data_IF_908732032641
#
_entry.id   IF_908732032641
#
_cell.length_a   1.000
_cell.length_b   1.000
_cell.length_c   1.000
_cell.angle_alpha   90.00
_cell.angle_beta   90.00
_cell.angle_gamma   90.00
#
_symmetry.space_group_name_H-M   'P 1'
#
loop_
_entity.id
_entity.type
_entity.pdbx_description
1 polymer ?
#
# COMPACT_ATOMS: atom_id res chain seq x y z
N UNK A 1 -34.14 -65.60 25.48
CA UNK A 1 -32.97 -64.69 26.76
C UNK A 1 -32.84 -63.77 25.59
N UNK A 2 -33.28 -62.41 25.62
CA UNK A 2 -32.89 -61.27 24.74
C UNK A 2 -31.13 -60.51 24.62
N UNK A 3 -30.68 -60.89 23.29
CA UNK A 3 -29.42 -60.56 23.21
C UNK A 3 -29.86 -58.58 22.94
N UNK A 4 -29.62 -57.97 23.36
CA UNK A 4 -29.89 -56.22 23.02
C UNK A 4 -28.47 -55.51 22.19
N UNK A 5 -28.90 -55.47 20.79
CA UNK A 5 -27.86 -55.09 20.16
C UNK A 5 -27.17 -53.29 20.92
N UNK A 6 -26.19 -52.90 20.59
CA UNK A 6 -25.62 -51.76 20.86
C UNK A 6 -25.59 -51.41 19.91
N UNK A 7 -26.08 -50.20 19.37
CA UNK A 7 -25.89 -49.47 18.85
C UNK A 7 -24.82 -48.01 19.09
N UNK A 8 -23.98 -48.37 17.95
CA UNK A 8 -22.93 -47.52 18.07
C UNK A 8 -23.44 -46.03 17.46
N UNK A 9 -23.45 -45.29 18.73
CA UNK A 9 -23.14 -43.73 18.81
C UNK A 9 -22.09 -43.32 17.50
N UNK A 10 -22.33 -43.03 16.66
CA UNK A 10 -21.41 -41.97 15.82
C UNK A 10 -21.50 -40.96 15.84
N UNK A 11 -20.64 -40.41 16.80
CA UNK A 11 -20.57 -38.86 17.21
C UNK A 11 -19.20 -38.24 15.82
N UNK A 12 -20.20 -37.23 15.17
CA UNK A 12 -19.64 -36.39 14.39
C UNK A 12 -19.34 -35.42 14.71
N UNK A 13 -18.06 -35.42 14.77
CA UNK A 13 -17.12 -34.41 15.07
C UNK A 13 -17.65 -33.34 14.41
N UNK A 14 -17.72 -32.28 13.95
CA UNK A 14 -18.08 -30.86 13.49
C UNK A 14 -16.56 -30.10 13.76
N UNK A 15 -16.16 -30.23 12.48
CA UNK A 15 -14.99 -29.68 12.84
C UNK A 15 -15.39 -28.08 12.22
N UNK A 16 -16.19 -27.29 13.31
CA UNK A 16 -15.72 -25.78 13.19
C UNK A 16 -14.76 -25.03 12.94
N UNK A 17 -14.65 -25.32 11.51
CA UNK A 17 -13.21 -24.39 10.75
C UNK A 17 -13.09 -22.94 11.41
N UNK A 18 -13.04 -22.59 11.97
CA UNK A 18 -12.13 -21.08 12.67
C UNK A 18 -12.00 -20.73 11.45
N UNK A 19 -13.03 -19.99 10.46
CA UNK A 19 -12.80 -18.75 9.76
C UNK A 19 -12.15 -18.07 10.24
N UNK A 20 -10.52 -17.26 10.47
CA UNK A 20 -9.90 -16.39 11.05
C UNK A 20 -10.75 -15.58 10.00
N UNK A 21 -11.51 -15.20 10.63
CA UNK A 21 -11.81 -13.68 10.07
C UNK A 21 -10.98 -12.30 10.85
N UNK A 22 -10.40 -12.18 9.44
CA UNK A 22 -8.86 -10.90 9.88
C UNK A 22 -10.04 -9.80 10.64
N UNK A 23 -10.10 -9.49 11.87
CA UNK A 23 -10.52 -8.17 12.65
C UNK A 23 -9.72 -6.94 11.63
N UNK A 24 -10.35 -5.75 11.40
CA UNK A 24 -9.95 -5.29 10.56
C UNK A 24 -8.80 -4.26 11.98
N UNK A 25 -7.84 -4.09 11.79
CA UNK A 25 -6.90 -2.83 12.50
C UNK A 25 -7.23 -1.61 12.33
N UNK A 26 -7.43 -0.59 13.66
CA UNK A 26 -8.14 0.52 13.94
C UNK A 26 -6.73 1.28 12.75
N UNK A 27 -7.49 1.62 12.87
CA UNK A 27 -6.92 3.27 11.79
C UNK A 27 -5.98 3.89 12.46
N UNK A 28 -4.18 3.97 12.11
CA UNK A 28 -3.29 4.97 12.74
C UNK A 28 -3.95 6.33 13.49
N UNK A 29 -3.36 6.35 14.85
CA UNK A 29 -3.64 7.75 15.79
C UNK A 29 -3.09 8.56 15.11
N UNK A 30 -1.86 8.95 15.11
CA UNK A 30 -0.74 9.73 15.31
C UNK A 30 0.07 10.04 13.96
N UNK A 31 0.75 10.29 13.38
CA UNK A 31 2.04 10.42 12.92
C UNK A 31 3.37 11.00 13.75
N UNK A 32 4.77 10.28 13.50
CA UNK A 32 5.62 11.01 14.38
C UNK A 32 6.50 11.68 12.65
N UNK A 33 6.97 12.72 12.98
CA UNK A 33 7.57 13.48 11.99
C UNK A 33 9.09 13.83 11.78
N UNK A 34 9.69 14.83 11.56
CA UNK A 34 11.02 15.90 11.37
C UNK A 34 11.66 14.73 12.28
N UNK A 35 11.92 13.77 11.80
CA UNK A 35 12.71 12.99 13.20
C UNK A 35 13.98 13.20 13.24
N UNK A 36 14.55 13.49 13.80
CA UNK A 36 16.20 13.50 14.24
C UNK A 36 17.19 13.22 15.35
N UNK A 37 18.62 12.71 15.36
CA UNK A 37 18.83 11.58 16.04
C UNK A 37 18.48 10.22 16.79
N UNK A 38 18.70 9.85 17.64
CA UNK A 38 17.97 8.60 18.04
C UNK A 38 16.76 8.63 18.49
N UNK A 39 15.95 8.16 17.50
CA UNK A 39 14.55 7.77 18.02
C UNK A 39 13.78 6.33 17.36
N UNK A 40 13.56 5.86 18.01
CA UNK A 40 13.14 4.23 18.43
C UNK A 40 11.54 4.23 18.22
N UNK A 41 10.95 2.93 17.62
CA UNK A 41 9.53 2.65 18.11
C UNK A 41 9.17 1.55 18.27
N UNK A 42 8.50 0.99 18.76
CA UNK A 42 7.81 -0.41 18.98
C UNK A 42 6.42 -0.69 19.62
N UNK A 43 6.31 -1.59 18.14
CA UNK A 43 4.36 -1.71 18.38
C UNK A 43 4.19 -2.64 19.96
N UNK A 44 4.69 -2.92 20.50
CA UNK A 44 4.41 -3.34 21.83
C UNK A 44 5.20 -3.77 23.21
N UNK A 45 6.06 -2.74 22.94
CA UNK A 45 7.04 -2.38 23.54
C UNK A 45 8.05 -3.41 24.02
N UNK A 46 8.14 -4.27 22.97
CA UNK A 46 9.23 -5.43 23.37
C UNK A 46 10.32 -5.70 22.19
N UNK A 47 10.36 -5.13 20.84
CA UNK A 47 10.72 -5.08 20.35
C UNK A 47 11.61 -3.49 20.12
N UNK A 48 12.57 -3.09 19.99
CA UNK A 48 12.56 -1.49 19.23
C UNK A 48 13.58 -1.47 18.12
N UNK A 49 12.78 -0.45 17.19
CA UNK A 49 13.37 -0.09 15.87
C UNK A 49 13.69 0.94 15.21
N UNK A 50 14.64 1.29 15.07
CA UNK A 50 15.21 2.91 14.64
C UNK A 50 13.54 3.26 13.29
N UNK A 51 13.51 4.91 13.93
CA UNK A 51 12.56 5.50 13.28
C UNK A 51 13.36 6.61 12.39
N UNK A 52 13.61 5.97 10.93
CA UNK A 52 14.33 6.96 10.21
C UNK A 52 13.26 7.73 8.96
N UNK A 53 12.34 8.02 9.29
CA UNK A 53 11.19 8.78 8.44
C UNK A 53 9.88 8.90 9.30
N UNK A 54 8.92 9.39 8.35
CA UNK A 54 7.70 9.52 9.04
C UNK A 54 7.23 8.30 8.92
N UNK A 55 6.59 8.15 10.04
CA UNK A 55 6.11 6.71 10.94
C UNK A 55 4.55 7.51 11.25
N UNK A 56 3.98 6.44 10.45
CA UNK A 56 2.64 5.94 11.39
C UNK A 56 2.21 5.40 12.55
N UNK A 57 1.47 5.81 13.25
CA UNK A 57 1.59 5.38 14.79
C UNK A 57 -0.14 4.68 14.86
N UNK A 58 -0.18 3.27 15.71
CA UNK A 58 -1.15 3.16 16.16
C UNK A 58 -1.26 2.45 17.08
N UNK A 59 -2.72 2.72 18.30
CA UNK A 59 -3.03 2.00 19.17
C UNK A 59 -1.98 0.97 20.00
N UNK A 60 -1.32 1.63 21.04
CA UNK A 60 -0.64 0.24 21.44
C UNK A 60 1.13 0.71 21.25
N UNK A 61 1.60 1.40 19.94
CA UNK A 61 2.94 2.01 20.07
C UNK A 61 3.49 2.46 20.76
N UNK A 62 4.62 2.59 20.70
CA UNK A 62 5.70 3.25 22.17
C UNK A 62 6.69 3.94 21.06
N UNK A 63 6.83 5.04 21.24
CA UNK A 63 8.41 6.35 20.93
C UNK A 63 9.03 5.98 22.10
N UNK A 64 10.53 5.90 22.13
CA UNK A 64 11.30 6.76 22.97
C UNK A 64 12.53 7.46 21.79
N UNK A 65 12.91 8.33 22.73
CA UNK A 65 14.06 9.16 22.06
C UNK A 65 15.67 8.69 22.68
N UNK A 66 16.95 9.11 22.54
CA UNK A 66 17.56 8.92 23.28
C UNK A 66 17.90 10.24 23.37
N UNK A 67 19.38 11.03 23.97
CA UNK A 67 20.05 12.06 24.63
C UNK A 67 20.30 13.11 23.65
N UNK A 68 19.98 12.76 22.33
CA UNK A 68 19.90 13.53 20.90
C UNK A 68 18.80 13.25 19.75
N UNK A 69 17.80 12.27 20.69
CA UNK A 69 16.55 12.06 19.82
C UNK A 69 15.41 13.16 19.88
N UNK A 70 15.30 13.66 18.42
CA UNK A 70 13.81 14.35 18.50
C UNK A 70 12.91 14.31 17.36
N UNK A 71 11.57 14.60 17.99
CA UNK A 71 10.75 14.45 16.32
C UNK A 71 9.26 15.52 16.69
N UNK A 72 8.63 15.29 15.81
CA UNK A 72 7.13 15.83 15.69
C UNK A 72 6.23 15.10 16.08
N UNK A 73 5.37 15.29 16.81
CA UNK A 73 4.37 14.03 17.03
C UNK A 73 2.97 14.73 16.73
N UNK A 74 2.44 13.98 15.43
CA UNK A 74 0.88 14.81 15.48
C UNK A 74 -0.39 14.43 15.67
N UNK A 75 -1.34 14.43 16.33
CA UNK A 75 -2.07 13.54 16.73
C UNK A 75 -3.27 13.97 15.65
N UNK A 76 -3.25 13.40 15.10
CA UNK A 76 -4.43 13.78 14.08
C UNK A 76 -5.50 13.98 13.98
N UNK A 77 -6.25 12.61 14.89
CA UNK A 77 -7.61 12.89 15.56
C UNK A 77 -7.86 14.35 16.54
N UNK A 78 -7.07 14.65 17.07
CA UNK A 78 -7.15 15.76 17.79
C UNK A 78 -6.54 17.07 17.16
N UNK A 79 -5.84 17.28 16.10
CA UNK A 79 -5.40 18.17 15.35
C UNK A 79 -4.46 18.77 16.23
N UNK A 80 -3.61 18.62 16.91
CA UNK A 80 -2.68 18.67 17.75
C UNK A 80 -1.13 18.11 17.78
N UNK A 81 -0.37 19.46 17.65
CA UNK A 81 1.14 18.73 17.26
C UNK A 81 2.07 18.85 18.23
N UNK A 82 2.80 18.12 19.33
CA UNK A 82 3.71 18.20 19.97
C UNK A 82 5.22 17.89 19.57
N UNK A 83 6.39 18.12 20.15
CA UNK A 83 7.68 17.93 19.82
C UNK A 83 8.11 17.16 21.00
N UNK A 84 8.38 16.14 21.02
CA UNK A 84 9.20 15.02 21.72
C UNK A 84 10.87 15.56 21.60
N UNK A 85 11.66 15.98 22.88
CA UNK A 85 12.30 16.32 23.52
C UNK A 85 13.21 14.95 23.34
N UNK A 86 14.63 14.77 23.98
CA UNK A 86 15.42 14.12 24.15
C UNK A 86 15.08 13.11 25.65
N UNK A 87 15.36 11.93 25.76
CA UNK A 87 14.90 11.32 26.65
C UNK A 87 13.20 11.15 26.91
N UNK A 88 12.99 11.40 25.79
CA UNK A 88 10.79 11.35 26.02
C UNK A 88 10.71 9.44 25.66
N UNK A 89 9.75 9.46 26.54
CA UNK A 89 9.41 7.75 25.82
C UNK A 89 7.91 7.65 26.27
N UNK A 90 7.03 7.44 25.40
CA UNK A 90 5.61 7.79 24.89
C UNK A 90 5.10 6.65 24.31
N UNK A 91 3.73 6.18 24.89
CA UNK A 91 2.88 5.26 24.65
C UNK A 91 1.46 6.04 23.93
N UNK A 92 1.14 5.10 22.53
CA UNK A 92 0.07 5.77 21.84
C UNK A 92 -1.51 5.41 22.88
N UNK A 93 -2.20 6.13 22.82
CA UNK A 93 -3.79 5.40 23.97
C UNK A 93 -4.80 5.66 22.20
N UNK A 94 -5.73 5.57 22.42
CA UNK A 94 -6.99 5.79 21.20
C UNK A 94 -6.93 6.84 20.79
N UNK A 95 -6.84 7.88 22.03
CA UNK A 95 -7.31 9.46 21.25
C UNK A 95 -6.17 9.75 22.61
N UNK A 96 -5.54 9.83 23.31
CA UNK A 96 -4.49 10.25 24.08
C UNK A 96 -3.11 9.72 24.16
N UNK A 97 -2.01 10.24 24.10
CA UNK A 97 -0.77 10.30 24.34
C UNK A 97 0.02 10.04 25.47
N UNK A 98 0.59 8.85 25.86
CA UNK A 98 0.77 8.94 27.36
C UNK A 98 2.13 8.87 27.65
N UNK A 99 2.35 9.67 29.03
CA UNK A 99 4.02 9.90 28.47
C UNK A 99 4.44 8.93 29.78
N UNK A 100 5.21 8.33 29.40
CA UNK A 100 6.15 7.34 30.24
C UNK A 100 7.02 7.84 31.00
N UNK A 101 7.83 8.53 30.04
CA UNK A 101 9.39 8.92 30.78
C UNK A 101 9.32 10.63 30.09
N UNK A 102 9.86 11.52 30.60
CA UNK A 102 10.45 12.76 29.55
C UNK A 102 9.10 13.78 29.59
N UNK A 103 9.15 14.77 28.56
CA UNK A 103 8.01 15.81 28.31
C UNK A 103 7.96 15.86 27.09
N UNK A 104 6.54 16.27 26.75
CA UNK A 104 6.27 16.51 25.39
C UNK A 104 6.07 17.93 25.31
N UNK A 105 6.33 18.82 24.40
CA UNK A 105 5.57 20.32 24.37
C UNK A 105 4.48 20.69 24.89
N UNK A 106 4.25 21.69 24.76
CA UNK A 106 2.57 21.83 25.01
C UNK A 106 2.21 21.90 23.57
N UNK A 107 0.50 21.14 23.22
CA UNK A 107 -0.26 20.98 22.16
C UNK A 107 -0.29 22.40 21.22
N UNK A 108 -0.21 22.38 19.89
CA UNK A 108 -0.25 23.40 19.01
C UNK A 108 -1.02 23.08 17.79
N UNK A 109 -2.28 23.79 17.47
CA UNK A 109 -3.43 23.35 16.71
C UNK A 109 -2.42 23.25 15.10
N UNK A 110 -2.80 22.21 14.61
CA UNK A 110 -2.26 21.71 13.16
C UNK A 110 -3.35 21.28 12.38
N UNK A 111 -3.39 21.38 10.65
CA UNK A 111 -4.32 21.25 9.85
C UNK A 111 -3.67 19.59 9.75
N UNK A 112 -5.25 18.88 9.54
CA UNK A 112 -5.53 17.84 9.35
C UNK A 112 -6.22 16.94 8.38
N UNK A 113 -6.59 17.93 7.19
CA UNK A 113 -7.65 17.63 6.27
C UNK A 113 -6.68 16.51 5.15
N UNK A 114 -5.49 16.41 4.82
CA UNK A 114 -4.67 15.19 4.22
C UNK A 114 -4.66 13.90 4.67
N UNK A 115 -5.02 14.00 6.22
CA UNK A 115 -4.92 12.65 6.96
C UNK A 115 -6.67 12.03 7.26
N UNK A 116 -7.57 12.80 7.06
CA UNK A 116 -9.16 12.16 6.77
C UNK A 116 -9.30 11.07 5.54
N UNK A 117 -8.65 11.97 4.49
CA UNK A 117 -8.74 10.87 3.13
C UNK A 117 -7.65 10.02 3.56
N UNK A 118 -6.36 9.96 4.21
CA UNK A 118 -5.58 8.28 4.64
C UNK A 118 -6.40 7.66 5.31
N UNK A 119 -6.84 8.09 6.23
CA UNK A 119 -7.56 7.03 7.55
C UNK A 119 -8.74 6.57 6.77
N UNK A 120 -9.50 7.27 5.60
CA UNK A 120 -10.67 6.55 4.87
C UNK A 120 -10.09 5.77 4.10
N UNK A 121 -9.00 6.08 3.30
CA UNK A 121 -8.71 5.09 2.54
C UNK A 121 -7.67 3.91 2.61
N UNK A 122 -6.87 3.73 4.00
CA UNK A 122 -6.40 2.68 4.80
C UNK A 122 -7.76 1.74 5.03
N UNK A 123 -9.22 2.50 6.14
CA UNK A 123 -9.87 1.30 6.02
C UNK A 123 -10.38 1.00 4.93
N UNK A 124 -10.35 1.13 4.22
CA UNK A 124 -10.93 0.56 2.91
C UNK A 124 -10.17 -0.40 2.18
N UNK A 125 -8.52 -0.09 2.48
CA UNK A 125 -7.90 -0.92 2.07
C UNK A 125 -7.47 -2.29 2.88
N UNK A 126 -8.03 -2.40 3.96
CA UNK A 126 -7.85 -3.69 4.88
C UNK A 126 -8.67 -4.49 4.04
N UNK A 127 -10.03 -4.46 3.54
CA UNK A 127 -10.85 -5.39 3.06
C UNK A 127 -10.05 -6.11 1.56
N UNK A 128 -9.10 -5.76 1.00
CA UNK A 128 -8.26 -6.42 -0.37
C UNK A 128 -6.64 -7.31 0.60
N UNK A 129 -6.50 -7.22 1.93
CA UNK A 129 -6.08 -7.65 2.78
C UNK A 129 -6.23 -9.34 2.64
N UNK A 130 -6.94 -10.10 2.50
CA UNK A 130 -8.11 -10.95 2.87
C UNK A 130 -6.95 -11.70 1.89
N UNK A 131 -5.97 -12.65 2.42
CA UNK A 131 -5.82 -14.25 1.84
C UNK A 131 -6.34 -15.11 1.32
N UNK A 132 -6.80 -15.04 0.09
CA UNK A 132 -7.69 -16.21 -0.83
C UNK A 132 -6.70 -17.71 -0.51
N UNK A 133 -7.11 -18.77 -0.32
CA UNK A 133 -7.16 -20.34 -0.12
C UNK A 133 -6.19 -20.38 -1.71
N UNK A 134 -6.83 -20.30 -2.78
CA UNK A 134 -6.42 -20.13 -4.34
C UNK A 134 -5.42 -18.81 -4.85
N UNK A 135 -4.09 -19.52 -4.95
CA UNK A 135 -3.24 -18.64 -5.05
C UNK A 135 -3.82 -18.18 -6.75
N UNK A 136 -4.14 -17.19 -7.53
CA UNK A 136 -3.94 -16.81 -8.79
C UNK A 136 -2.90 -17.17 -9.68
N UNK A 137 -3.29 -18.30 -10.36
CA UNK A 137 -2.51 -19.06 -11.45
C UNK A 137 -2.03 -17.21 -12.17
N UNK A 138 -1.02 -17.44 -12.96
CA UNK A 138 -1.07 -16.26 -14.23
C UNK A 138 -1.72 -16.52 -15.03
N UNK A 139 -2.71 -16.08 -15.78
CA UNK A 139 -3.40 -16.34 -16.53
C UNK A 139 -3.57 -15.10 -17.81
N UNK A 140 -3.71 -15.65 -19.12
CA UNK A 140 -3.91 -14.59 -20.53
C UNK A 140 -4.36 -13.05 -20.55
N UNK A 141 -5.84 -13.39 -19.37
CA UNK A 141 -6.69 -12.40 -18.73
C UNK A 141 -6.11 -11.16 -18.57
N UNK A 142 -4.79 -10.46 -18.83
CA UNK A 142 -4.69 -9.06 -18.01
C UNK A 142 -5.54 -8.14 -18.13
N UNK A 143 -5.75 -7.76 -17.19
CA UNK A 143 -6.61 -6.74 -16.87
C UNK A 143 -5.72 -5.16 -16.67
N UNK A 144 -5.92 -3.85 -16.85
CA UNK A 144 -5.71 -2.78 -16.75
C UNK A 144 -6.35 -2.05 -15.99
N UNK A 145 -5.95 -0.76 -15.48
CA UNK A 145 -6.81 0.07 -14.89
C UNK A 145 -7.51 0.51 -16.11
N UNK A 146 -9.00 1.25 -15.32
CA UNK A 146 -9.51 1.59 -16.67
C UNK A 146 -9.07 3.50 -16.90
N UNK A 147 -8.62 3.74 -16.02
CA UNK A 147 -8.43 5.48 -16.16
C UNK A 147 -7.16 5.96 -15.35
N UNK A 148 -6.20 6.44 -15.62
CA UNK A 148 -5.25 6.86 -14.91
C UNK A 148 -4.82 8.17 -15.86
N UNK A 149 -3.56 8.78 -15.11
CA UNK A 149 -2.60 9.52 -14.93
C UNK A 149 -1.57 8.97 -15.67
N UNK A 150 -0.48 10.18 -16.34
CA UNK A 150 1.04 9.69 -16.72
C UNK A 150 1.53 11.57 -16.73
N UNK A 151 2.72 11.21 -16.37
CA UNK A 151 3.10 12.98 -17.14
C UNK A 151 4.72 12.16 -17.84
N UNK A 152 5.71 12.82 -17.94
CA UNK A 152 7.09 13.39 -18.47
C UNK A 152 8.03 12.51 -17.50
N UNK A 153 7.91 13.07 -16.17
CA UNK A 153 8.72 12.29 -15.06
C UNK A 153 7.72 10.95 -14.50
N UNK A 154 6.91 10.48 -15.04
CA UNK A 154 6.07 9.65 -14.39
C UNK A 154 5.28 8.87 -15.88
N UNK A 155 6.16 8.39 -16.86
CA UNK A 155 5.68 8.12 -18.35
C UNK A 155 4.79 6.66 -18.03
N UNK A 156 4.96 5.95 -17.30
CA UNK A 156 5.19 4.47 -17.35
C UNK A 156 3.44 4.33 -17.31
N UNK A 157 3.18 2.80 -18.68
CA UNK A 157 1.72 2.51 -18.59
C UNK A 157 2.52 0.67 -17.73
N UNK A 158 1.36 0.41 -16.81
CA UNK A 158 1.87 -0.42 -15.95
C UNK A 158 0.51 -1.87 -16.21
N UNK A 159 1.09 -3.22 -16.05
CA UNK A 159 0.16 -4.18 -15.92
C UNK A 159 0.76 -5.67 -15.42
N UNK A 160 0.04 -6.70 -15.39
CA UNK A 160 0.29 -7.53 -14.99
C UNK A 160 0.77 -8.65 -15.38
N UNK A 161 2.24 -8.83 -15.66
CA UNK A 161 3.94 -9.59 -16.09
C UNK A 161 4.23 -10.91 -15.39
N UNK A 162 3.48 -11.76 -15.85
CA UNK A 162 4.08 -13.37 -15.47
C UNK A 162 5.25 -14.00 -15.64
N UNK A 163 6.25 -12.98 -15.15
CA UNK A 163 7.66 -13.41 -15.05
C UNK A 163 8.23 -13.81 -16.59
N UNK A 164 8.00 -12.98 -17.23
CA UNK A 164 8.37 -12.63 -19.02
C UNK A 164 8.28 -14.36 -19.74
N UNK A 165 6.94 -15.16 -19.10
CA UNK A 165 6.20 -15.78 -20.08
C UNK A 165 5.30 -15.60 -21.38
N UNK A 166 4.78 -14.51 -21.02
CA UNK A 166 3.72 -13.86 -22.50
C UNK A 166 4.69 -12.62 -23.21
N UNK A 167 4.10 -12.53 -24.20
CA UNK A 167 4.27 -11.42 -25.50
C UNK A 167 3.33 -10.39 -25.19
N UNK A 168 3.57 -9.34 -25.57
CA UNK A 168 3.30 -8.40 -25.17
C UNK A 168 2.56 -7.52 -26.88
N UNK A 169 1.11 -6.84 -26.94
CA UNK A 169 0.78 -5.82 -27.93
C UNK A 169 0.28 -4.51 -27.31
N UNK A 170 0.86 -3.68 -27.37
CA UNK A 170 0.29 -2.04 -26.73
C UNK A 170 -0.46 -1.48 -28.59
N UNK A 171 -1.68 -1.07 -27.94
CA UNK A 171 -2.02 -0.36 -29.06
C UNK A 171 -2.27 0.67 -28.26
N UNK A 172 -2.46 1.92 -28.69
CA UNK A 172 -2.04 3.54 -28.28
C UNK A 172 -2.94 4.13 -29.52
N UNK A 173 -4.06 4.82 -29.41
CA UNK A 173 -4.74 5.39 -30.20
C UNK A 173 -5.54 4.79 -31.45
N UNK A 174 -5.28 3.55 -31.40
CA UNK A 174 -5.51 2.48 -31.95
C UNK A 174 -3.94 1.88 -33.56
N UNK A 175 -3.11 2.55 -32.90
CA UNK A 175 -1.55 2.42 -33.71
C UNK A 175 -0.81 1.20 -32.43
N UNK A 176 -0.84 0.16 -33.51
CA UNK A 176 -0.54 -1.15 -32.58
C UNK A 176 1.26 -1.31 -32.76
N UNK A 177 1.67 -1.62 -31.71
CA UNK A 177 3.15 -1.97 -31.02
C UNK A 177 3.38 -3.06 -30.19
N UNK A 178 4.55 -3.77 -30.89
CA UNK A 178 4.93 -5.47 -30.73
C UNK A 178 5.61 -5.06 -29.40
N UNK A 179 5.24 -5.37 -28.27
CA UNK A 179 6.64 -5.40 -26.99
C UNK A 179 7.02 -6.80 -26.73
N UNK A 180 8.04 -6.51 -26.57
CA UNK A 180 9.17 -7.66 -26.24
C UNK A 180 8.53 -8.32 -24.78
N UNK A 181 9.36 -9.50 -24.38
CA UNK A 181 8.69 -9.93 -23.13
C UNK A 181 10.38 -9.35 -22.09
N UNK A 182 9.51 -9.27 -20.85
CA UNK A 182 9.92 -8.63 -20.25
C UNK A 182 10.35 -9.20 -18.75
N UNK A 183 11.77 -9.55 -18.19
CA UNK A 183 11.96 -9.64 -16.62
C UNK A 183 11.50 -8.81 -15.73
N UNK A 184 10.65 -9.26 -14.90
CA UNK A 184 10.23 -8.47 -13.26
C UNK A 184 8.50 -9.00 -13.42
N UNK A 185 8.14 -8.69 -12.04
CA UNK A 185 6.96 -9.08 -11.22
C UNK A 185 5.81 -7.81 -12.01
N UNK A 186 6.04 -6.88 -12.66
CA UNK A 186 4.66 -6.52 -13.91
C UNK A 186 5.86 -5.89 -15.28
N UNK A 187 4.88 -5.71 -15.57
CA UNK A 187 5.19 -5.25 -17.46
C UNK A 187 5.24 -3.22 -17.16
N UNK A 188 6.27 -2.54 -17.48
CA UNK A 188 6.34 -1.36 -17.59
C UNK A 188 6.02 -0.82 -19.17
N UNK A 189 5.80 -0.31 -19.29
CA UNK A 189 5.90 0.29 -20.83
C UNK A 189 6.29 1.83 -20.67
N UNK A 190 7.19 2.83 -21.09
CA UNK A 190 7.59 4.51 -21.01
C UNK A 190 6.65 4.80 -21.85
N UNK A 191 5.43 5.70 -21.99
CA UNK A 191 5.14 6.61 -23.33
C UNK A 191 5.81 7.65 -23.50
N UNK A 192 6.08 7.51 -24.87
CA UNK A 192 6.37 9.06 -25.12
C UNK A 192 6.17 9.52 -26.71
N UNK A 193 6.68 10.73 -27.22
CA UNK A 193 6.15 11.54 -28.17
C UNK A 193 4.38 11.60 -28.51
N UNK A 194 4.01 11.92 -27.72
CA UNK A 194 2.69 12.25 -27.27
C UNK A 194 2.38 13.59 -27.19
N UNK A 195 1.33 14.34 -27.18
CA UNK A 195 1.03 15.43 -27.13
C UNK A 195 -0.10 15.43 -25.48
N UNK A 196 0.04 16.26 -25.15
CA UNK A 196 -0.45 16.41 -23.19
C UNK A 196 -2.26 16.01 -23.42
N UNK A 197 -2.92 15.52 -22.74
CA UNK A 197 -4.07 15.19 -23.30
C UNK A 197 -4.84 13.84 -23.25
N UNK A 198 -6.13 13.81 -23.43
CA UNK A 198 -6.87 11.97 -23.23
C UNK A 198 -6.05 11.41 -24.16
N UNK A 199 -5.38 9.87 -24.49
CA UNK A 199 -5.13 8.90 -25.16
C UNK A 199 -5.83 7.69 -24.23
N UNK A 200 -6.33 6.58 -25.52
CA UNK A 200 -6.78 4.67 -25.37
C UNK A 200 -6.09 4.16 -25.40
N UNK A 201 -5.60 3.60 -24.72
CA UNK A 201 -4.32 2.33 -24.68
C UNK A 201 -5.38 0.70 -24.68
N UNK A 202 -5.16 0.07 -24.79
CA UNK A 202 -5.35 -1.64 -25.12
C UNK A 202 -4.23 -2.50 -25.01
N UNK A 203 -3.79 -3.25 -24.05
CA UNK A 203 -2.87 -4.72 -24.03
C UNK A 203 -4.00 -5.87 -24.61
N UNK A 204 -2.76 -6.53 -25.24
CA UNK A 204 -3.37 -7.78 -25.96
C UNK A 204 -1.91 -8.60 -25.33
N UNK A 205 -2.14 -9.72 -24.86
CA UNK A 205 -1.49 -10.63 -24.25
C UNK A 205 -1.21 -11.98 -25.11
N UNK A 206 0.15 -12.76 -25.57
CA UNK A 206 0.15 -13.36 -26.56
C UNK A 206 0.72 -14.44 -25.67
N UNK A 207 0.43 -16.09 -25.26
CA UNK A 207 1.22 -16.73 -24.74
C UNK A 207 2.20 -17.07 -25.52
N UNK A 208 3.17 -17.73 -24.64
CA UNK A 208 4.59 -18.05 -24.89
C UNK A 208 5.09 -19.03 -26.13
N UNK A 209 4.18 -19.66 -26.95
CA UNK A 209 3.74 -20.48 -27.74
C UNK A 209 3.07 -19.81 -28.87
N UNK A 210 2.61 -18.87 -28.64
CA UNK A 210 1.67 -18.12 -29.49
C UNK A 210 0.33 -18.59 -29.62
N UNK A 211 -0.12 -19.99 -29.05
CA UNK A 211 -1.46 -20.76 -29.64
C UNK A 211 -2.41 -20.08 -28.88
N UNK A 212 -2.66 -18.91 -27.83
CA UNK A 212 -3.14 -17.72 -27.21
C UNK A 212 -3.42 -16.25 -27.26
N UNK A 213 -4.33 -16.20 -27.70
CA UNK A 213 -4.24 -14.66 -27.71
C UNK A 213 -5.31 -13.99 -26.81
N UNK A 214 -5.05 -12.65 -25.86
CA UNK A 214 -6.35 -12.52 -25.56
C UNK A 214 -6.00 -10.61 -25.59
N UNK A 215 -7.15 -10.15 -25.63
CA UNK A 215 -7.75 -8.57 -25.87
C UNK A 215 -8.26 -8.51 -25.43
N UNK A 216 -8.05 -7.37 -24.41
CA UNK A 216 -9.56 -6.43 -22.97
C UNK A 216 -10.59 -6.16 -24.36
N UNK A 217 -11.69 -6.45 -23.90
CA UNK A 217 -13.23 -6.28 -24.53
C UNK A 217 -12.96 -4.81 -25.11
N UNK A 218 -13.03 -4.01 -23.74
CA UNK A 218 -12.75 -2.54 -23.90
C UNK A 218 -11.41 -1.56 -24.12
N UNK A 219 -10.88 -0.65 -24.74
CA UNK A 219 -9.89 -0.18 -24.32
C UNK A 219 -9.81 0.56 -22.94
N UNK A 220 -8.78 1.12 -22.19
CA UNK A 220 -8.46 2.06 -21.27
C UNK A 220 -8.17 3.31 -21.80
N UNK A 221 -8.22 4.30 -21.15
CA UNK A 221 -7.42 5.38 -21.30
C UNK A 221 -6.97 6.19 -19.86
N UNK A 222 -6.01 6.97 -20.43
CA UNK A 222 -5.07 7.91 -19.72
C UNK A 222 -4.59 9.32 -20.06
N UNK A 223 -4.55 9.78 -19.17
CA UNK A 223 -4.62 11.60 -19.47
C UNK A 223 -2.52 11.93 -19.38
N UNK A 224 -2.05 12.54 -20.36
CA UNK A 224 -0.70 12.58 -20.75
C UNK A 224 -1.02 14.34 -20.13
N UNK A 225 -0.32 14.21 -18.66
CA UNK A 225 -0.37 15.68 -18.02
C UNK A 225 0.69 16.62 -18.64
N UNK A 226 0.47 17.92 -18.84
CA UNK A 226 1.36 18.78 -19.64
C UNK A 226 2.32 19.00 -17.64
N UNK A 227 3.35 19.80 -18.23
CA UNK A 227 4.74 20.87 -17.80
C UNK A 227 3.50 21.16 -16.14
N UNK A 228 2.89 22.10 -16.53
CA UNK A 228 2.08 22.81 -15.29
C UNK A 228 1.72 21.85 -14.58
N UNK A 229 0.62 21.06 -15.39
CA UNK A 229 0.01 20.16 -14.28
C UNK A 229 1.11 19.53 -13.59
N UNK A 230 1.77 18.62 -14.59
CA UNK A 230 3.12 17.89 -13.76
C UNK A 230 3.78 18.56 -12.51
N UNK A 231 4.36 19.73 -12.75
CA UNK A 231 4.72 20.83 -11.82
C UNK A 231 3.85 20.62 -10.76
N UNK A 232 2.99 21.10 -10.88
CA UNK A 232 1.69 21.78 -9.45
C UNK A 232 1.39 20.70 -8.51
N UNK A 233 1.58 19.19 -9.05
CA UNK A 233 1.41 17.93 -8.24
C UNK A 233 2.81 17.93 -7.69
N UNK A 234 4.30 17.96 -8.31
CA UNK A 234 5.46 17.81 -7.60
C UNK A 234 5.55 18.87 -6.60
N UNK A 235 5.21 20.08 -6.37
CA UNK A 235 5.49 20.92 -5.89
C UNK A 235 4.44 20.31 -4.90
N UNK A 236 3.49 20.06 -4.71
CA UNK A 236 2.53 19.49 -3.58
C UNK A 236 3.30 17.99 -2.89
N UNK A 237 3.94 17.03 -3.27
CA UNK A 237 4.90 16.12 -3.70
C UNK A 237 6.06 16.99 -2.29
N UNK A 238 6.83 17.51 -3.05
CA UNK A 238 7.83 18.40 -1.98
C UNK A 238 7.65 18.59 -0.80
N UNK A 239 6.27 19.26 -0.60
CA UNK A 239 5.92 19.92 0.18
C UNK A 239 5.87 19.10 1.75
N UNK A 240 5.47 17.87 1.07
CA UNK A 240 5.03 17.01 2.06
C UNK A 240 6.20 16.31 2.63
N UNK A 241 7.46 16.48 2.09
CA UNK A 241 8.72 15.85 2.83
C UNK A 241 8.84 14.59 2.25
N UNK A 242 9.42 13.76 3.53
CA UNK A 242 9.61 12.16 3.69
C UNK A 242 8.44 11.70 3.99
N UNK A 243 7.00 12.09 3.71
CA UNK A 243 5.78 11.56 4.29
C UNK A 243 5.50 10.45 2.96
N UNK A 244 5.63 9.56 2.50
CA UNK A 244 5.48 8.78 1.73
C UNK A 244 3.78 8.25 1.69
N UNK A 245 3.32 8.00 2.14
CA UNK A 245 1.44 7.98 2.29
C UNK A 245 1.11 8.94 1.77
N UNK A 246 1.71 10.11 2.50
CA UNK A 246 1.02 11.46 1.68
C UNK A 246 1.25 11.89 0.17
N UNK A 247 2.83 11.54 0.27
CA UNK A 247 3.18 11.92 -1.42
C UNK A 247 2.67 10.98 -2.25
N UNK A 248 2.15 9.50 -2.48
CA UNK A 248 1.57 8.36 -2.82
C UNK A 248 -0.16 9.17 -2.95
N UNK A 249 -0.66 9.71 -1.87
CA UNK A 249 -2.13 10.19 -1.61
C UNK A 249 -2.09 11.02 -2.92
N UNK A 250 -1.07 12.01 -2.99
CA UNK A 250 -1.38 13.17 -3.82
C UNK A 250 -1.17 12.39 -5.41
N UNK A 251 -0.73 11.87 -5.34
CA UNK A 251 0.08 10.73 -7.16
C UNK A 251 -1.43 10.21 -7.03
N UNK A 252 -2.33 9.87 -6.60
CA UNK A 252 -3.26 9.21 -7.22
C UNK A 252 -4.44 10.30 -6.95
N UNK A 253 -4.43 11.16 -6.55
CA UNK A 253 -5.72 12.14 -6.50
C UNK A 253 -5.46 13.07 -8.09
N UNK A 254 -4.39 13.25 -8.27
CA UNK A 254 -3.56 13.52 -9.51
C UNK A 254 -4.25 12.27 -10.73
N UNK A 255 -4.68 10.96 -10.72
CA UNK A 255 -4.53 10.03 -11.42
C UNK A 255 -3.43 9.33 -11.76
N UNK A 256 -2.08 9.63 -11.03
CA UNK A 256 -0.98 9.27 -11.33
C UNK A 256 -0.71 7.77 -10.27
N UNK A 257 -1.02 6.70 -10.64
CA UNK A 257 -1.22 5.68 -10.01
C UNK A 257 -0.09 4.69 -9.90
N UNK A 258 0.69 4.92 -10.98
CA UNK A 258 1.89 4.32 -10.86
C UNK A 258 3.36 4.79 -10.46
N UNK A 259 2.81 6.29 -10.47
CA UNK A 259 3.94 7.14 -9.40
C UNK A 259 3.59 6.79 -8.09
N UNK A 260 2.31 6.49 -7.44
CA UNK A 260 2.23 6.12 -6.07
C UNK A 260 2.25 4.92 -5.66
N UNK A 261 2.51 4.14 -6.96
CA UNK A 261 2.85 2.30 -6.57
C UNK A 261 4.43 2.34 -6.03
N UNK A 262 5.38 3.63 -7.33
CA UNK A 262 6.51 3.09 -7.04
C UNK A 262 7.00 4.13 -5.41
N UNK A 263 6.14 4.81 -4.89
CA UNK A 263 6.12 5.56 -3.96
C UNK A 263 6.04 4.33 -3.00
N UNK A 264 5.11 3.69 -2.61
CA UNK A 264 4.69 2.52 -1.51
C UNK A 264 6.00 1.79 -1.84
N UNK A 265 5.77 0.83 -2.90
CA UNK A 265 7.18 0.24 -3.04
C UNK A 265 8.86 0.33 -2.52
N UNK A 266 9.00 1.70 -2.66
CA UNK A 266 10.19 2.37 -2.02
C UNK A 266 10.33 2.64 -0.61
N UNK A 267 8.95 2.96 0.09
CA UNK A 267 8.82 2.78 1.45
C UNK A 267 8.72 1.72 1.79
N UNK A 268 7.97 0.38 1.58
CA UNK A 268 8.25 -0.93 1.82
C UNK A 268 9.62 -1.92 1.41
N UNK A 269 9.93 -1.02 0.58
CA UNK A 269 11.80 -1.83 0.66
C UNK A 269 12.90 -1.44 1.40
N UNK A 270 12.66 -0.44 2.09
CA UNK A 270 13.41 0.12 3.26
C UNK A 270 12.54 0.25 4.38
N UNK A 271 11.26 -0.26 4.61
CA UNK A 271 10.54 -0.54 5.85
C UNK A 271 10.02 -1.75 5.59
N UNK A 272 10.47 -2.53 5.55
CA UNK A 272 9.75 -4.10 5.17
C UNK A 272 9.04 -4.92 6.61
N UNK A 273 9.46 -4.24 7.64
CA UNK A 273 8.57 -4.65 8.85
C UNK A 273 7.54 -3.88 9.10
N UNK A 274 6.97 -2.62 8.66
CA UNK A 274 6.01 -1.72 8.46
C UNK A 274 4.20 -2.49 8.03
N UNK A 275 4.43 -3.28 8.47
CA UNK A 275 2.90 -4.37 8.10
C UNK A 275 1.45 -3.70 8.21
N UNK A 276 1.70 -2.85 9.47
CA UNK A 276 0.50 -2.34 9.88
C UNK A 276 -0.27 -1.16 8.32
N UNK A 277 0.79 -0.71 7.89
CA UNK A 277 0.77 0.18 6.34
C UNK A 277 0.68 -0.43 5.25
N UNK A 278 1.15 -1.68 5.67
CA UNK A 278 1.15 -2.35 4.10
C UNK A 278 -0.25 -2.87 2.92
N UNK A 279 -1.22 -2.94 4.11
CA UNK A 279 -2.50 -2.52 2.99
C UNK A 279 -2.98 -1.85 2.25
N UNK A 280 -2.17 -0.39 1.97
CA UNK A 280 -1.74 0.97 1.35
C UNK A 280 -1.05 0.34 -0.14
N UNK A 281 -0.02 -0.38 -0.22
CA UNK A 281 0.71 -1.16 -1.50
C UNK A 281 -0.44 -2.74 -1.16
N UNK A 282 -1.21 -3.17 -1.28
CA UNK A 282 -2.05 -4.14 -1.41
C UNK A 282 -3.03 -3.42 -2.29
N UNK A 283 -3.80 -2.19 -1.65
CA UNK A 283 -4.84 -1.47 -2.63
C UNK A 283 -4.37 -1.24 -3.85
N UNK A 284 -3.08 -0.91 -3.68
CA UNK A 284 -2.27 0.24 -4.87
C UNK A 284 -2.30 -1.12 -6.17
N UNK A 285 -1.70 -2.45 -5.87
CA UNK A 285 -1.83 -3.25 -6.86
C UNK A 285 -2.99 -3.62 -7.19
N UNK A 286 -4.44 -4.01 -6.30
CA UNK A 286 -5.62 -3.79 -6.23
C UNK A 286 -5.97 -2.73 -7.61
N UNK A 287 -5.50 -1.62 -7.56
CA UNK A 287 -6.14 -0.46 -8.14
C UNK A 287 -5.73 -0.86 -9.51
N UNK A 288 -4.47 -0.95 -9.61
CA UNK A 288 -3.59 -1.33 -11.11
C UNK A 288 -3.68 -2.82 -12.03
N UNK A 289 -5.08 -3.56 -11.12
CA UNK A 289 -5.41 -4.94 -11.54
C UNK A 289 -3.97 -6.01 -11.30
N UNK A 290 -3.01 -5.60 -10.80
CA UNK A 290 -1.89 -6.75 -10.39
C UNK A 290 -2.19 -7.89 -9.56
N UNK A 291 -3.04 -8.35 -9.96
CA UNK A 291 -3.35 -9.65 -9.09
C UNK A 291 -2.61 -10.47 -8.31
N UNK A 292 -1.24 -11.06 -9.18
CA UNK A 292 -0.29 -12.04 -8.44
C UNK A 292 0.60 -11.02 -7.50
N UNK A 293 0.73 -9.45 -7.69
CA UNK A 293 1.23 -8.74 -6.78
C UNK A 293 0.42 -8.57 -5.77
N UNK A 294 -0.60 -8.64 -5.44
CA UNK A 294 -2.19 -8.02 -4.63
C UNK A 294 -1.74 -8.88 -3.63
N UNK A 295 -1.89 -10.09 -4.21
CA UNK A 295 -1.69 -12.15 -3.49
C UNK A 295 -0.84 -11.90 -2.67
N UNK A 296 0.76 -11.93 -3.61
CA UNK A 296 1.80 -12.03 -2.96
C UNK A 296 2.18 -11.18 -1.57
N UNK A 297 1.29 -10.15 -1.94
CA UNK A 297 1.85 -8.97 -0.57
C UNK A 297 0.84 -9.05 0.53
N UNK A 298 -1.05 -9.58 -0.24
CA UNK A 298 -1.53 -9.86 1.51
C UNK A 298 -0.92 -11.32 1.92
N UNK A 299 -0.56 -12.20 1.40
CA UNK A 299 -0.04 -13.49 2.03
C UNK A 299 1.35 -12.71 2.86
N UNK A 300 2.34 -11.77 2.62
CA UNK A 300 3.33 -11.21 3.08
C UNK A 300 2.32 -10.71 4.31
N UNK A 301 1.49 -9.67 4.55
CA UNK A 301 0.61 -9.65 5.45
C UNK A 301 0.06 -10.16 6.53
N UNK A 302 -0.19 -11.26 6.11
CA UNK A 302 -0.83 -12.11 6.87
C UNK A 302 -0.13 -13.01 7.92
N UNK A 303 1.15 -13.33 7.36
CA UNK A 303 2.57 -13.71 7.77
C UNK A 303 3.03 -12.96 8.76
N UNK A 304 3.36 -11.78 8.32
CA UNK A 304 3.68 -11.03 9.60
C UNK A 304 2.97 -10.28 10.83
N UNK A 305 1.59 -10.87 10.36
CA UNK A 305 0.59 -10.26 11.40
C UNK A 305 0.47 -11.28 12.32
N UNK A 306 0.76 -12.85 11.67
CA UNK A 306 1.02 -13.90 13.15
C UNK A 306 1.87 -13.65 13.94
N UNK A 307 2.86 -13.14 13.36
CA UNK A 307 4.46 -13.48 13.65
C UNK A 307 4.35 -11.91 15.04
N UNK A 308 3.29 -11.00 15.00
CA UNK A 308 3.52 -9.87 15.68
C UNK A 308 2.62 -10.26 16.89
N UNK A 309 1.67 -11.28 16.97
CA UNK A 309 1.16 -11.97 18.01
C UNK A 309 1.45 -12.72 18.99
#
# INVERSE_FOLDING_TARGET
MRLRGIGTAAMMLSVIGFSNYAIAREAPVAKLVQVEGEVQYSRNGIAWRPVRRTKYLFNGYQIRTGSDGNGKLINQLTGNSQNLGADTHIEMGKQEVQVLAGELSRPTQESTSMWESLVNKFSRAQRYTTVRRNIPECEINVRTIKTLSISEDHPDLVWENCESTFKFKLAINGESIDLPAQDGELYRYPVSGLEPGEHSFQVTVISKDGSEEFTQRKPSSFTLLNTQQSKGVQEQVEAVGDDAFVAAGIYEANGLFVAALDEYRHYFGENPDDNDMRPMLVLSYQQLKLRDLRHKEAVTFGKQREGDE
#
